data_IF_656250652643
#
_entry.id   IF_656250652643
#
_cell.length_a   1.000
_cell.length_b   1.000
_cell.length_c   1.000
_cell.angle_alpha   90.00
_cell.angle_beta   90.00
_cell.angle_gamma   90.00
#
_symmetry.space_group_name_H-M   'P 1'
#
loop_
_entity.id
_entity.type
_entity.pdbx_description
1 polymer ?
#
# COMPACT_ATOMS: atom_id res chain seq x y z
N UNK A 1 10.00 -9.63 -4.98
CA UNK A 1 10.82 -9.98 -4.14
C UNK A 1 10.71 -12.11 -4.47
N UNK A 2 9.75 -12.16 -4.17
CA UNK A 2 9.50 -13.93 -4.00
C UNK A 2 9.56 -13.95 -5.96
N UNK A 3 8.86 -13.41 -6.91
CA UNK A 3 9.55 -13.96 -8.09
C UNK A 3 10.12 -13.42 -8.69
N UNK A 4 11.01 -12.44 -8.51
CA UNK A 4 12.71 -12.13 -8.89
C UNK A 4 13.66 -13.23 -8.06
N UNK A 5 13.16 -13.69 -7.18
CA UNK A 5 14.16 -14.63 -6.79
C UNK A 5 14.00 -16.46 -6.90
N UNK A 6 12.91 -16.18 -7.82
CA UNK A 6 12.31 -17.81 -8.38
C UNK A 6 11.93 -18.65 -7.61
N UNK A 7 11.69 -18.23 -6.37
CA UNK A 7 10.85 -18.85 -4.80
C UNK A 7 9.57 -19.25 -5.47
N UNK A 8 8.50 -18.88 -6.30
CA UNK A 8 7.35 -19.22 -6.90
C UNK A 8 7.35 -20.56 -7.07
N UNK A 9 8.35 -21.26 -8.25
CA UNK A 9 8.59 -21.75 -8.88
C UNK A 9 9.21 -23.41 -7.94
N UNK A 10 9.78 -23.22 -6.87
CA UNK A 10 10.12 -24.15 -5.88
C UNK A 10 9.36 -25.40 -5.26
N UNK A 11 9.81 -27.07 -5.79
CA UNK A 11 8.87 -27.72 -5.52
C UNK A 11 8.98 -28.13 -4.22
N UNK A 12 9.19 -27.48 -3.60
CA UNK A 12 9.74 -27.45 -2.00
C UNK A 12 9.01 -26.38 -1.60
N UNK A 13 7.66 -26.45 -0.69
CA UNK A 13 7.40 -25.21 0.24
C UNK A 13 7.77 -24.87 1.08
N UNK A 14 9.43 -24.33 1.22
CA UNK A 14 10.30 -24.23 2.14
C UNK A 14 9.68 -22.94 3.15
N UNK A 15 8.91 -22.48 2.24
CA UNK A 15 8.30 -21.04 3.10
C UNK A 15 7.01 -21.15 4.14
N UNK A 16 7.08 -21.23 5.11
CA UNK A 16 5.59 -21.15 6.13
C UNK A 16 5.52 -19.93 6.66
N UNK A 17 4.29 -19.89 6.32
CA UNK A 17 3.65 -18.46 7.05
C UNK A 17 3.06 -18.47 8.14
N UNK A 18 3.57 -17.44 9.36
CA UNK A 18 3.66 -17.66 10.47
C UNK A 18 2.35 -15.90 10.93
N UNK A 19 1.07 -16.52 11.75
CA UNK A 19 0.37 -15.25 11.43
C UNK A 19 0.80 -14.94 13.14
N UNK A 20 1.40 -13.65 13.30
CA UNK A 20 2.25 -12.98 14.43
C UNK A 20 1.36 -11.53 15.37
N UNK A 21 0.25 -11.47 14.20
CA UNK A 21 -0.98 -10.47 14.62
C UNK A 21 -0.68 -9.09 14.73
N UNK A 22 0.60 -8.75 15.13
CA UNK A 22 1.17 -7.33 15.70
C UNK A 22 2.46 -7.16 15.08
N UNK A 23 2.86 -5.73 15.01
CA UNK A 23 4.37 -5.24 14.62
C UNK A 23 5.22 -5.86 15.62
N UNK A 24 4.96 -5.54 17.15
CA UNK A 24 6.13 -5.80 17.93
C UNK A 24 6.19 -7.59 18.07
N UNK A 25 5.34 -8.43 17.77
CA UNK A 25 5.23 -9.61 17.46
C UNK A 25 6.30 -9.73 16.09
N UNK A 26 6.01 -9.24 15.21
CA UNK A 26 6.74 -9.51 14.03
C UNK A 26 8.10 -8.95 14.16
N UNK A 27 8.74 -8.18 15.04
CA UNK A 27 10.04 -7.92 15.16
C UNK A 27 10.13 -8.78 16.52
N UNK A 28 9.88 -9.16 17.26
CA UNK A 28 10.26 -9.84 18.24
C UNK A 28 10.35 -11.05 17.85
N UNK A 29 9.72 -11.78 17.18
CA UNK A 29 10.01 -12.88 16.03
C UNK A 29 11.13 -13.34 15.41
N UNK A 30 11.19 -11.94 14.52
CA UNK A 30 13.14 -12.31 14.22
C UNK A 30 14.36 -12.04 14.87
N UNK A 31 13.88 -11.17 15.85
CA UNK A 31 14.66 -11.18 16.95
C UNK A 31 15.26 -12.44 18.17
N UNK A 32 13.95 -13.20 17.95
CA UNK A 32 14.32 -14.55 18.99
C UNK A 32 14.57 -15.17 17.96
N UNK A 33 14.63 -15.48 16.30
CA UNK A 33 14.73 -16.63 15.09
C UNK A 33 13.41 -17.44 15.48
N UNK A 34 12.23 -17.23 15.64
CA UNK A 34 11.25 -17.78 15.43
C UNK A 34 10.55 -17.43 13.85
N UNK A 35 10.86 -16.56 13.51
CA UNK A 35 10.65 -16.26 11.70
C UNK A 35 12.00 -15.98 11.45
N UNK A 36 12.24 -16.24 10.12
CA UNK A 36 13.34 -16.17 9.53
C UNK A 36 13.12 -14.42 9.03
N UNK A 37 12.09 -13.93 8.92
CA UNK A 37 11.87 -12.47 8.09
C UNK A 37 10.57 -12.17 7.92
N UNK A 38 10.36 -10.81 8.32
CA UNK A 38 8.86 -10.71 7.70
C UNK A 38 9.04 -9.13 6.86
N UNK A 39 8.09 -9.19 6.01
CA UNK A 39 7.89 -7.55 5.80
C UNK A 39 6.58 -6.72 6.12
N UNK A 40 7.21 -5.17 6.44
CA UNK A 40 6.45 -4.24 6.70
C UNK A 40 6.15 -2.84 5.96
N UNK A 41 5.48 -2.04 6.11
CA UNK A 41 5.92 -0.88 5.68
C UNK A 41 7.12 -0.05 6.11
N UNK A 42 7.71 0.79 5.14
CA UNK A 42 8.82 0.92 5.95
C UNK A 42 8.58 2.30 6.74
N UNK A 43 8.51 1.73 7.74
CA UNK A 43 8.58 3.24 8.71
C UNK A 43 10.17 3.47 9.87
N UNK A 44 10.71 3.80 9.50
CA UNK A 44 12.47 4.20 9.17
C UNK A 44 12.58 4.14 11.11
N UNK A 45 12.32 3.76 11.84
CA UNK A 45 12.39 3.64 13.43
C UNK A 45 13.34 2.16 13.91
N UNK A 46 14.91 3.02 13.50
CA UNK A 46 16.03 2.59 13.55
C UNK A 46 17.18 1.67 12.47
N UNK A 47 18.01 1.98 11.77
CA UNK A 47 18.85 0.83 11.28
C UNK A 47 19.37 -0.28 11.88
N UNK A 48 19.08 -1.11 11.26
CA UNK A 48 20.02 -2.68 10.88
C UNK A 48 18.74 -3.54 10.12
N UNK A 49 19.34 -3.22 8.68
CA UNK A 49 19.04 -4.47 7.72
C UNK A 49 18.87 -3.66 6.13
N UNK A 50 20.21 -4.08 5.58
CA UNK A 50 19.87 -3.92 4.25
C UNK A 50 19.38 -4.73 3.71
N UNK A 51 17.64 -3.88 2.62
CA UNK A 51 17.43 -4.16 1.80
C UNK A 51 16.22 -3.29 1.16
N UNK A 52 16.76 -2.26 0.15
CA UNK A 52 15.89 -1.30 -0.20
C UNK A 52 14.55 -2.12 -0.76
N UNK A 53 13.57 -2.30 -0.72
CA UNK A 53 12.68 -2.81 -1.12
C UNK A 53 12.18 -2.29 -2.06
N UNK A 54 11.19 -1.93 -3.20
CA UNK A 54 10.20 -1.19 -4.00
C UNK A 54 9.45 -0.41 -2.79
N UNK A 55 9.16 1.14 -3.41
CA UNK A 55 8.09 1.43 -2.35
C UNK A 55 6.48 1.00 -2.15
N UNK A 56 6.15 0.66 -1.46
CA UNK A 56 4.20 0.26 -1.74
C UNK A 56 3.85 1.50 -2.29
N UNK A 57 3.11 1.13 -2.81
CA UNK A 57 1.63 2.51 -3.45
C UNK A 57 0.66 1.90 -2.53
N UNK A 58 0.60 2.75 -1.73
CA UNK A 58 -0.82 2.51 -0.91
C UNK A 58 -2.70 3.05 -2.00
N UNK A 59 -3.03 1.82 -2.16
CA UNK A 59 -4.16 1.99 -2.69
C UNK A 59 -5.28 1.54 -1.09
N UNK A 60 -6.36 2.43 -1.18
CA UNK A 60 -7.16 2.35 -0.08
C UNK A 60 -8.24 0.89 -1.10
N UNK A 61 -8.05 -0.55 -0.76
CA UNK A 61 -8.89 -1.18 -1.18
C UNK A 61 -9.82 -1.18 0.44
N UNK A 62 -11.37 -1.76 -0.17
CA UNK A 62 -12.14 -1.90 1.21
C UNK A 62 -13.19 -3.12 0.93
N UNK A 63 -13.35 -4.12 1.71
CA UNK A 63 -14.32 -5.36 1.12
C UNK A 63 -15.38 -4.54 1.95
N UNK A 64 -16.61 -4.45 0.66
CA UNK A 64 -17.75 -4.06 0.83
C UNK A 64 -18.67 -4.51 1.54
N UNK A 65 -18.49 -5.84 2.08
CA UNK A 65 -19.11 -6.69 3.36
C UNK A 65 -18.59 -6.24 4.47
N UNK A 66 -18.15 -5.54 4.74
CA UNK A 66 -16.96 -5.23 6.32
C UNK A 66 -17.55 -3.86 6.20
N UNK A 67 -17.71 -3.21 5.75
CA UNK A 67 -18.27 -1.87 5.94
C UNK A 67 -19.60 -1.37 5.78
N UNK A 68 -20.25 -1.00 6.41
CA UNK A 68 -21.56 -0.18 6.57
C UNK A 68 -22.07 0.30 5.27
N UNK A 69 -23.36 0.04 4.41
CA UNK A 69 -23.42 0.22 3.26
C UNK A 69 -23.60 1.55 3.10
N UNK A 70 -24.27 2.38 4.34
CA UNK A 70 -24.33 4.18 4.41
C UNK A 70 -23.71 4.74 3.86
N UNK A 71 -22.25 4.24 4.14
CA UNK A 71 -20.62 4.58 3.88
C UNK A 71 -20.17 4.35 2.90
N UNK A 72 -20.93 3.19 2.27
CA UNK A 72 -20.44 2.86 0.31
C UNK A 72 -21.21 3.70 -0.71
N UNK A 73 -22.29 4.64 0.25
CA UNK A 73 -23.14 5.17 -0.62
C UNK A 73 -22.04 5.99 -2.19
N UNK A 74 -22.27 6.19 -2.93
CA UNK A 74 -21.33 6.37 -4.50
C UNK A 74 -21.25 7.91 -4.15
N UNK A 75 -21.95 8.81 -3.84
CA UNK A 75 -22.00 10.44 -3.27
C UNK A 75 -21.20 10.30 -2.35
N UNK A 76 -20.80 9.67 -1.52
CA UNK A 76 -20.16 9.78 -0.20
C UNK A 76 -19.05 9.60 -0.47
N UNK A 77 -18.93 8.69 -1.40
CA UNK A 77 -17.27 7.96 -1.18
C UNK A 77 -16.50 8.98 -2.11
N UNK A 78 -17.39 9.60 -3.65
CA UNK A 78 -17.04 10.80 -4.77
C UNK A 78 -16.27 11.91 -3.85
N UNK A 79 -17.70 12.37 -2.73
CA UNK A 79 -17.13 13.45 -1.65
C UNK A 79 -16.05 13.16 -1.24
N UNK A 80 -15.97 11.87 -0.25
CA UNK A 80 -14.83 11.71 0.56
C UNK A 80 -13.32 11.64 -0.35
N UNK A 81 -13.40 11.34 -1.69
CA UNK A 81 -12.33 11.14 -2.65
C UNK A 81 -11.97 12.71 -2.96
N UNK A 82 -12.78 13.15 -3.56
CA UNK A 82 -12.60 14.94 -3.70
C UNK A 82 -12.12 15.55 -2.60
N UNK A 83 -12.03 15.12 -1.06
CA UNK A 83 -11.90 16.10 -0.15
C UNK A 83 -10.35 15.13 0.01
N UNK A 84 -10.32 14.65 -0.45
CA UNK A 84 -8.81 13.68 -0.07
C UNK A 84 -7.80 13.86 -1.36
N UNK A 85 -8.44 14.43 -2.52
CA UNK A 85 -7.78 15.11 -3.45
C UNK A 85 -7.31 16.77 -2.71
N UNK A 86 -8.07 17.23 -2.48
CA UNK A 86 -8.01 18.37 -1.85
C UNK A 86 -6.65 18.54 -1.00
N UNK A 87 -7.05 17.29 0.14
CA UNK A 87 -5.93 17.37 1.08
C UNK A 87 -4.60 17.18 0.56
N UNK A 88 -4.22 15.85 0.17
CA UNK A 88 -2.96 15.66 -0.89
C UNK A 88 -2.82 16.41 -2.07
N UNK A 89 -3.28 17.21 -2.63
CA UNK A 89 -2.57 18.59 -3.24
C UNK A 89 -2.17 19.91 -2.30
N UNK A 90 -2.41 20.15 -1.46
CA UNK A 90 -2.46 21.10 0.24
C UNK A 90 -1.25 20.49 0.36
N UNK A 91 -0.67 19.07 0.70
CA UNK A 91 0.24 18.63 1.45
C UNK A 91 1.06 18.32 0.33
N UNK A 92 1.11 18.36 -0.98
CA UNK A 92 2.04 17.98 -1.99
C UNK A 92 1.88 17.42 -3.37
N UNK A 93 1.20 18.03 -4.61
CA UNK A 93 1.39 17.52 -5.69
C UNK A 93 2.43 17.97 -6.53
N UNK A 94 3.02 18.65 -6.24
CA UNK A 94 4.06 19.59 -7.03
C UNK A 94 5.01 20.18 -6.02
N UNK A 95 6.62 19.66 -6.63
CA UNK A 95 7.71 19.30 -5.57
C UNK A 95 7.70 21.12 -5.35
N UNK A 96 7.14 21.59 -3.68
CA UNK A 96 7.18 23.09 -3.42
C UNK A 96 6.37 22.93 -2.16
N UNK A 97 5.47 22.33 -1.89
CA UNK A 97 4.40 22.43 -0.88
C UNK A 97 4.60 21.22 -0.09
N UNK A 98 5.62 21.15 0.84
CA UNK A 98 5.54 20.54 2.08
C UNK A 98 6.21 22.21 3.37
N UNK A 99 5.07 22.56 4.15
CA UNK A 99 5.38 23.45 5.35
C UNK A 99 6.21 22.64 6.42
N UNK A 100 7.42 23.49 7.34
CA UNK A 100 7.36 23.31 8.24
C UNK A 100 6.46 22.61 9.17
N UNK A 101 5.14 23.26 9.28
CA UNK A 101 4.10 22.83 9.94
C UNK A 101 3.38 21.42 9.33
N UNK A 102 3.42 20.99 8.33
CA UNK A 102 3.49 19.83 8.25
C UNK A 102 4.81 18.62 8.63
N UNK A 103 5.84 19.18 8.43
CA UNK A 103 6.74 18.68 9.46
C UNK A 103 6.97 18.44 10.95
N UNK A 104 5.95 19.45 11.64
CA UNK A 104 5.95 19.23 12.98
C UNK A 104 4.68 18.46 13.43
N UNK A 105 3.65 18.83 12.67
CA UNK A 105 2.73 17.52 12.75
C UNK A 105 3.22 16.32 12.87
N UNK A 106 3.36 16.09 11.62
CA UNK A 106 3.79 14.26 11.54
C UNK A 106 4.92 14.12 12.79
N UNK A 107 5.78 15.07 13.51
CA UNK A 107 6.83 14.82 14.45
C UNK A 107 6.04 14.51 15.58
N UNK A 108 5.02 15.11 15.88
CA UNK A 108 4.08 15.16 17.17
C UNK A 108 3.23 14.33 17.17
N UNK A 109 2.80 13.44 16.10
CA UNK A 109 1.39 12.96 15.71
C UNK A 109 2.22 11.07 15.89
N UNK A 110 3.20 11.10 15.03
CA UNK A 110 3.85 9.92 14.70
C UNK A 110 4.98 9.41 15.27
N UNK A 111 5.57 10.45 16.69
CA UNK A 111 6.69 10.86 17.29
C UNK A 111 8.02 9.86 16.89
N UNK A 112 8.13 10.88 15.46
CA UNK A 112 9.36 11.12 14.73
C UNK A 112 10.45 12.15 14.86
N UNK A 113 11.73 11.75 14.49
CA UNK A 113 12.23 12.68 14.37
C UNK A 113 12.64 13.71 12.83
N UNK A 114 13.24 15.02 13.46
CA UNK A 114 12.62 16.15 11.88
C UNK A 114 13.22 15.41 11.11
N UNK A 115 14.87 15.14 10.98
CA UNK A 115 15.58 14.62 9.98
C UNK A 115 14.54 13.44 8.94
N UNK A 116 14.29 12.33 9.84
CA UNK A 116 13.19 11.12 9.12
C UNK A 116 12.34 11.41 8.66
N UNK A 117 11.19 12.67 9.19
CA UNK A 117 10.17 13.24 8.64
C UNK A 117 10.66 13.99 7.03
N UNK A 118 11.69 14.73 7.28
CA UNK A 118 11.94 15.48 5.88
C UNK A 118 12.20 14.51 4.55
N UNK A 119 13.24 12.80 5.27
CA UNK A 119 13.80 12.07 4.18
C UNK A 119 12.71 11.72 4.04
N UNK A 120 11.99 10.64 4.78
CA UNK A 120 10.27 10.59 3.84
C UNK A 120 9.69 11.45 3.08
N UNK A 121 9.71 12.57 3.42
CA UNK A 121 8.79 13.24 2.37
C UNK A 121 9.29 13.43 0.98
N UNK A 122 10.15 13.49 0.76
CA UNK A 122 11.46 13.36 -0.91
C UNK A 122 10.82 12.46 -1.42
N UNK A 123 10.51 11.27 -0.63
CA UNK A 123 10.48 9.94 -1.65
C UNK A 123 8.81 9.47 -1.43
N UNK A 124 7.77 10.09 -0.57
CA UNK A 124 7.03 9.95 -1.02
C UNK A 124 5.86 10.62 -2.35
N UNK A 125 5.10 9.83 -2.69
CA UNK A 125 4.50 10.57 -3.70
C UNK A 125 2.83 10.02 -4.20
N UNK A 126 2.30 10.93 -4.16
CA UNK A 126 1.13 10.65 -4.00
C UNK A 126 -0.18 11.05 -5.91
N UNK A 127 -0.94 9.71 -5.97
CA UNK A 127 -2.23 9.98 -6.96
C UNK A 127 -2.54 11.36 -7.35
N UNK A 128 -2.30 11.77 -8.50
CA UNK A 128 -3.23 13.34 -8.86
C UNK A 128 -4.85 13.19 -8.42
N UNK A 129 -5.08 12.07 -8.76
CA UNK A 129 -6.16 11.75 -8.68
C UNK A 129 -6.92 10.74 -7.61
N UNK A 130 -7.37 10.84 -6.73
CA UNK A 130 -7.78 9.52 -6.26
C UNK A 130 -9.08 8.83 -7.00
N UNK A 131 -9.84 8.98 -7.24
CA UNK A 131 -10.58 8.45 -8.13
C UNK A 131 -10.10 8.04 -9.46
N UNK A 132 -9.11 8.05 -9.74
CA UNK A 132 -8.39 7.18 -11.68
C UNK A 132 -7.46 6.02 -10.60
N UNK A 133 -7.72 5.13 -11.71
CA UNK A 133 -6.56 3.79 -11.39
C UNK A 133 -6.52 3.51 -12.89
N UNK A 134 -5.14 3.06 -12.35
CA UNK A 134 -4.91 2.29 -14.36
C UNK A 134 -5.03 0.81 -14.09
N UNK A 135 -5.48 0.72 -15.32
CA UNK A 135 -6.16 -0.40 -16.26
C UNK A 135 -5.00 -1.50 -16.26
N UNK A 136 -3.60 -1.03 -16.58
CA UNK A 136 -2.43 -1.68 -16.74
C UNK A 136 -2.24 -2.09 -15.00
N UNK A 137 -2.00 -1.30 -14.10
CA UNK A 137 -1.95 -1.79 -12.94
C UNK A 137 -3.09 -2.62 -12.14
N UNK A 138 -4.26 -2.61 -12.61
CA UNK A 138 -4.89 -3.76 -12.23
C UNK A 138 -4.63 -4.93 -12.91
N UNK A 139 -4.40 -5.21 -13.92
CA UNK A 139 -3.89 -6.42 -15.00
C UNK A 139 -2.49 -6.96 -14.11
N UNK A 140 -1.53 -6.08 -14.20
CA UNK A 140 -0.30 -6.80 -13.39
C UNK A 140 -0.68 -7.17 -11.77
N UNK A 141 -1.25 -6.45 -11.45
CA UNK A 141 -1.63 -6.94 -10.14
C UNK A 141 -2.51 -7.98 -10.12
N UNK A 142 -3.31 -8.21 -10.77
CA UNK A 142 -4.01 -9.52 -10.69
C UNK A 142 -2.64 -11.11 -11.68
N UNK A 143 -2.26 -10.29 -12.35
CA UNK A 143 -1.45 -11.31 -12.67
C UNK A 143 -0.44 -11.79 -12.04
N UNK A 144 0.38 -10.71 -11.14
CA UNK A 144 1.72 -11.32 -10.52
C UNK A 144 1.06 -11.71 -8.83
N UNK A 145 -0.40 -11.81 -8.91
CA UNK A 145 -1.07 -12.53 -7.30
C UNK A 145 -1.35 -13.92 -8.03
N UNK A 146 -1.44 -14.21 -9.08
CA UNK A 146 -2.14 -14.74 -9.84
C UNK A 146 -0.49 -16.43 -10.04
N UNK A 147 0.21 -15.34 -10.41
CA UNK A 147 2.20 -16.60 -10.49
C UNK A 147 2.09 -16.48 -9.16
N UNK A 148 2.26 -15.93 -8.12
CA UNK A 148 2.28 -16.08 -6.56
C UNK A 148 1.34 -16.59 -5.86
N UNK A 149 0.00 -17.62 -6.47
CA UNK A 149 -0.26 -18.18 -6.20
C UNK A 149 -1.97 -17.86 -5.63
N UNK A 150 -1.58 -16.72 -4.81
CA UNK A 150 -3.02 -16.09 -4.27
C UNK A 150 -3.93 -16.07 -4.87
N UNK A 151 -3.89 -15.59 -5.81
CA UNK A 151 -5.48 -15.81 -7.08
C UNK A 151 -5.58 -17.54 -8.05
N UNK A 152 -6.08 -18.33 -7.22
CA UNK A 152 -5.88 -19.69 -7.47
C UNK A 152 -6.04 -19.76 -9.46
N UNK A 153 -7.04 -18.88 -9.79
CA UNK A 153 -7.64 -18.57 -11.02
C UNK A 153 -7.24 -16.93 -11.85
N UNK A 154 -6.48 -16.77 -11.57
CA UNK A 154 -6.13 -15.40 -11.94
C UNK A 154 -6.77 -15.00 -13.54
N UNK A 155 -7.32 -15.93 -14.24
CA UNK A 155 -7.86 -16.20 -15.97
C UNK A 155 -9.22 -15.50 -15.81
N UNK A 156 -9.78 -16.13 -14.37
CA UNK A 156 -10.74 -15.95 -14.66
C UNK A 156 -11.88 -14.17 -13.18
N UNK A 157 -10.47 -13.43 -13.28
CA UNK A 157 -10.80 -12.41 -12.63
C UNK A 157 -10.81 -11.39 -13.75
N UNK A 158 -12.48 -10.76 -13.74
CA UNK A 158 -12.99 -9.76 -14.86
C UNK A 158 -12.43 -8.11 -14.34
N UNK A 159 -11.79 -7.54 -14.99
CA UNK A 159 -11.47 -6.39 -14.94
C UNK A 159 -11.62 -5.00 -15.71
N UNK A 160 -12.30 -4.24 -15.46
CA UNK A 160 -12.56 -3.66 -13.96
C UNK A 160 -13.39 -4.01 -13.22
N UNK A 161 -14.88 -4.45 -13.28
CA UNK A 161 -15.88 -4.63 -13.08
C UNK A 161 -15.98 -5.61 -11.74
N UNK A 162 -15.14 -6.74 -11.20
CA UNK A 162 -14.92 -6.99 -10.25
C UNK A 162 -14.02 -6.64 -9.10
N UNK A 163 -12.93 -5.45 -9.73
CA UNK A 163 -12.05 -4.97 -8.18
C UNK A 163 -12.37 -3.52 -8.16
N UNK A 164 -13.23 -2.45 -9.11
CA UNK A 164 -13.60 -1.32 -8.97
C UNK A 164 -15.05 -1.21 -9.31
N UNK A 165 -15.46 0.24 -8.21
CA UNK A 165 -17.02 0.44 -8.23
C UNK A 165 -17.27 1.91 -9.14
N UNK A 166 -17.05 1.83 -10.58
CA UNK A 166 -17.09 2.49 -11.88
C UNK A 166 -17.58 3.45 -11.55
N UNK A 167 -19.17 3.26 -10.86
CA UNK A 167 -19.80 4.72 -9.99
C UNK A 167 -19.12 5.47 -9.46
N UNK A 168 -18.04 4.99 -8.87
CA UNK A 168 -17.34 6.12 -8.04
C UNK A 168 -15.88 6.45 -8.59
N UNK A 169 -15.38 5.17 -9.15
CA UNK A 169 -13.89 5.71 -9.77
C UNK A 169 -13.61 5.37 -10.88
N UNK A 170 -12.92 6.15 -12.12
CA UNK A 170 -12.60 5.60 -13.33
C UNK A 170 -11.34 5.24 -13.49
N UNK A 171 -11.35 3.86 -14.62
CA UNK A 171 -10.41 3.02 -15.01
C UNK A 171 -9.27 3.99 -16.56
N UNK A 172 -8.18 4.28 -15.82
CA UNK A 172 -7.84 4.88 -17.27
C UNK A 172 -6.93 3.87 -17.64
N UNK A 173 -6.70 3.65 -19.07
CA UNK A 173 -6.09 3.47 -20.37
C UNK A 173 -4.28 3.64 -19.92
N UNK A 174 -4.03 4.62 -19.15
CA UNK A 174 -2.23 4.94 -18.89
C UNK A 174 -1.52 3.82 -18.23
#
# INVERSE_FOLDING_TARGET
MALQQGWANSPNSALEFVVKDSFKNLRDSVNDGSTAAFMWEWTREKSSLSAASPRPGNLVAASPELVDPELLAPEKLRLFLSKLDKSIHRFGTELGIRSPEDVKYIQDKFHQKEEDVKEWMKGVSYPKKTHEISQKTLQETVKDLGLAGVILDASKVVIPDQLVNTDVAKVTQT
#
